data_IF_502365751433
#
_entry.id   IF_502365751433
#
_cell.length_a   1.000
_cell.length_b   1.000
_cell.length_c   1.000
_cell.angle_alpha   90.00
_cell.angle_beta   90.00
_cell.angle_gamma   90.00
#
_symmetry.space_group_name_H-M   'P 1'
#
loop_
_entity.id
_entity.type
_entity.pdbx_description
1 polymer ?
#
# COMPACT_ATOMS: atom_id res chain seq x y z
N UNK A 1 6.55 -1.22 7.69
CA UNK A 1 6.91 0.51 8.00
C UNK A 1 5.92 1.36 8.44
N UNK A 2 4.99 0.24 9.06
CA UNK A 2 3.92 1.08 9.95
C UNK A 2 4.67 1.46 11.14
N UNK A 3 5.72 0.02 11.71
CA UNK A 3 5.76 0.38 13.41
C UNK A 3 7.19 1.16 13.56
N UNK A 4 8.00 1.66 11.90
CA UNK A 4 8.87 2.47 12.41
C UNK A 4 8.41 4.00 12.27
N UNK A 5 6.92 4.02 11.48
CA UNK A 5 7.01 5.66 11.43
C UNK A 5 6.10 6.07 12.53
N UNK A 6 5.46 4.84 13.64
CA UNK A 6 5.16 5.19 14.82
C UNK A 6 6.52 5.36 16.02
N UNK A 7 7.30 4.30 15.54
CA UNK A 7 8.57 4.71 16.49
C UNK A 7 9.41 5.90 16.20
N UNK A 8 9.28 6.27 14.99
CA UNK A 8 10.22 7.76 14.68
C UNK A 8 9.01 8.52 15.08
N UNK A 9 8.20 8.61 15.06
CA UNK A 9 6.42 9.83 15.60
C UNK A 9 7.24 9.53 17.28
N UNK A 10 7.16 8.74 17.69
CA UNK A 10 7.23 8.60 19.72
C UNK A 10 8.59 9.24 19.71
N UNK A 11 9.71 8.71 18.88
CA UNK A 11 11.34 9.09 18.71
C UNK A 11 11.35 11.21 18.44
N UNK A 12 10.51 11.47 17.73
CA UNK A 12 10.40 13.15 17.62
C UNK A 12 9.58 13.78 18.84
N UNK A 13 8.53 13.31 19.21
CA UNK A 13 7.76 13.84 20.27
C UNK A 13 8.71 13.72 21.40
N UNK A 14 9.50 13.14 21.93
CA UNK A 14 10.70 12.58 23.09
C UNK A 14 12.11 13.64 23.01
N UNK A 15 12.50 13.93 21.64
CA UNK A 15 13.14 15.03 21.14
C UNK A 15 12.58 16.35 20.94
N UNK A 16 11.50 16.38 20.41
CA UNK A 16 10.71 17.61 20.82
C UNK A 16 10.38 18.48 22.38
N UNK A 17 10.38 17.25 23.26
CA UNK A 17 9.58 17.02 24.74
C UNK A 17 11.22 17.52 25.75
N UNK A 18 12.29 17.12 25.11
CA UNK A 18 13.73 17.71 25.60
C UNK A 18 13.66 19.63 24.99
N UNK A 19 13.64 19.83 23.93
CA UNK A 19 13.51 20.82 23.35
C UNK A 19 12.60 22.13 24.13
N UNK A 20 11.81 21.83 23.77
CA UNK A 20 10.53 22.00 25.01
C UNK A 20 11.22 22.25 26.51
N UNK A 21 11.54 21.39 26.91
CA UNK A 21 12.25 21.15 28.54
C UNK A 21 13.32 22.17 28.78
N UNK A 22 14.46 22.85 27.45
CA UNK A 22 15.38 23.71 27.28
C UNK A 22 15.00 24.80 27.10
N UNK A 23 14.18 24.90 26.31
CA UNK A 23 14.03 25.75 25.80
C UNK A 23 12.68 27.19 26.51
N UNK A 24 11.55 26.75 27.06
CA UNK A 24 10.21 26.89 27.67
C UNK A 24 10.69 26.98 29.36
N UNK A 25 10.84 28.40 29.68
CA UNK A 25 11.27 28.65 30.93
C UNK A 25 10.38 27.88 31.92
N UNK A 26 8.83 27.90 31.51
CA UNK A 26 7.44 27.53 32.04
C UNK A 26 7.61 26.20 32.27
N UNK A 27 8.12 25.34 31.79
CA UNK A 27 8.48 23.94 31.89
C UNK A 27 9.06 23.49 33.11
N UNK A 28 9.05 23.18 33.48
CA UNK A 28 10.03 23.06 35.27
C UNK A 28 10.63 21.41 35.07
N UNK A 29 10.34 20.12 34.69
CA UNK A 29 10.21 18.91 34.36
C UNK A 29 10.15 18.23 33.24
N UNK A 30 10.99 17.29 32.87
CA UNK A 30 10.98 16.83 31.77
C UNK A 30 9.51 16.19 31.28
N UNK A 31 8.85 15.67 31.90
CA UNK A 31 7.44 14.84 32.05
C UNK A 31 6.63 16.09 31.20
N UNK A 32 6.40 17.61 31.50
CA UNK A 32 5.40 18.41 31.12
C UNK A 32 6.48 18.73 29.82
N UNK A 33 7.52 18.59 29.04
CA UNK A 33 7.97 18.97 28.00
C UNK A 33 7.30 18.04 27.02
N UNK A 34 7.58 16.77 27.26
CA UNK A 34 7.20 15.39 27.14
C UNK A 34 5.65 16.04 26.49
N UNK A 35 4.70 16.19 27.65
CA UNK A 35 3.44 16.35 27.69
C UNK A 35 2.75 17.56 26.76
N UNK A 36 3.48 18.57 26.42
CA UNK A 36 3.28 19.55 25.76
C UNK A 36 3.79 19.18 24.47
N UNK A 37 4.83 18.13 24.41
CA UNK A 37 5.02 17.83 22.39
C UNK A 37 4.10 16.96 21.99
N UNK A 38 3.89 16.17 23.20
CA UNK A 38 2.74 15.18 22.85
C UNK A 38 1.29 15.41 22.34
N UNK A 39 0.64 16.55 23.15
CA UNK A 39 -0.38 17.36 23.38
C UNK A 39 -0.52 17.95 21.81
N UNK A 40 1.03 18.78 21.48
CA UNK A 40 1.03 19.75 20.30
C UNK A 40 1.00 18.58 19.08
N UNK A 41 1.53 17.88 19.22
CA UNK A 41 1.52 16.68 18.11
C UNK A 41 0.49 16.07 17.48
N UNK A 42 -0.19 15.68 18.53
CA UNK A 42 -1.42 15.35 18.62
C UNK A 42 -2.77 16.24 18.48
N UNK A 43 -2.25 17.53 18.09
CA UNK A 43 -3.02 19.12 17.88
C UNK A 43 -4.27 18.76 18.93
N UNK A 44 -4.15 18.42 19.97
CA UNK A 44 -5.33 18.28 20.85
C UNK A 44 -5.13 19.91 21.27
N UNK A 45 -4.27 20.14 22.04
CA UNK A 45 -3.73 21.69 22.39
C UNK A 45 -4.45 21.64 23.99
N UNK A 46 -4.80 20.99 24.53
CA UNK A 46 -5.51 21.28 25.94
C UNK A 46 -4.99 22.75 26.65
N UNK A 47 -4.08 23.29 26.32
CA UNK A 47 -3.66 24.96 26.54
C UNK A 47 -3.25 25.22 28.28
N UNK A 48 -2.78 23.71 28.76
CA UNK A 48 -2.46 23.62 30.18
C UNK A 48 -0.86 24.31 29.99
N UNK A 49 -0.25 23.92 29.08
CA UNK A 49 1.48 24.47 29.38
C UNK A 49 1.25 25.36 27.34
N UNK A 50 1.62 26.19 27.55
CA UNK A 50 1.91 27.04 25.51
C UNK A 50 3.15 27.30 25.81
N UNK A 51 3.77 27.10 24.90
CA UNK A 51 5.16 27.91 24.20
C UNK A 51 4.72 29.52 24.51
N UNK A 52 5.59 30.04 24.99
CA UNK A 52 5.94 31.44 25.77
C UNK A 52 6.78 32.54 24.91
N UNK A 53 7.67 31.64 24.55
CA UNK A 53 8.85 32.16 23.54
C UNK A 53 9.03 31.75 22.18
N UNK A 54 9.68 32.83 21.36
CA UNK A 54 9.04 32.76 19.84
C UNK A 54 10.16 31.46 19.24
N UNK A 55 11.13 30.87 20.45
CA UNK A 55 11.59 29.53 19.96
C UNK A 55 10.94 28.58 19.85
N UNK A 56 10.48 28.16 21.44
CA UNK A 56 9.69 27.70 21.81
C UNK A 56 8.51 27.42 20.52
N UNK A 57 7.73 28.54 20.34
CA UNK A 57 6.94 28.59 19.44
C UNK A 57 6.95 27.82 17.62
N UNK A 58 8.25 28.21 17.02
CA UNK A 58 9.32 28.02 16.08
C UNK A 58 9.33 26.02 16.23
N UNK A 59 9.52 25.88 16.87
CA UNK A 59 9.65 24.56 17.98
C UNK A 59 8.08 23.91 17.55
N UNK A 60 7.09 24.14 18.08
CA UNK A 60 5.73 23.56 18.29
C UNK A 60 5.17 23.40 16.86
N UNK A 61 5.78 24.89 15.99
CA UNK A 61 4.56 24.48 14.22
C UNK A 61 5.87 23.27 13.21
N UNK A 62 6.94 23.32 13.80
CA UNK A 62 7.72 22.15 13.33
C UNK A 62 7.37 20.51 13.63
N UNK A 63 6.81 20.48 15.06
CA UNK A 63 5.65 19.25 15.84
C UNK A 63 4.88 19.40 15.34
N UNK A 64 4.02 19.76 15.09
CA UNK A 64 2.34 19.85 14.10
C UNK A 64 2.94 19.43 12.89
N UNK A 65 3.66 20.06 12.07
CA UNK A 65 3.92 19.34 10.64
C UNK A 65 4.77 17.93 11.06
N UNK A 66 5.51 17.46 11.93
CA UNK A 66 5.89 16.47 11.90
C UNK A 66 4.53 15.61 11.96
N UNK A 67 3.58 15.80 13.18
CA UNK A 67 2.24 15.07 13.61
C UNK A 67 1.78 14.75 12.43
N UNK A 68 1.41 15.74 11.31
CA UNK A 68 0.79 15.33 9.84
C UNK A 68 1.40 14.41 9.24
N UNK A 69 2.43 14.52 9.04
CA UNK A 69 3.34 13.51 8.06
C UNK A 69 3.36 12.25 8.79
N UNK A 70 3.51 12.11 10.22
CA UNK A 70 2.92 10.62 10.66
C UNK A 70 1.51 10.28 10.18
N UNK A 71 0.09 11.53 10.58
CA UNK A 71 -0.71 11.28 10.01
C UNK A 71 -1.17 10.27 8.72
N UNK A 72 -0.63 10.98 7.58
CA UNK A 72 -0.45 10.96 6.20
C UNK A 72 0.31 9.28 5.88
N UNK A 73 1.17 9.07 6.80
CA UNK A 73 1.71 7.29 6.73
C UNK A 73 0.76 6.45 7.34
N UNK A 74 0.48 6.87 8.51
CA UNK A 74 -0.85 5.94 9.05
C UNK A 74 -1.84 5.61 7.83
N UNK A 75 -2.41 6.75 7.23
CA UNK A 75 -3.41 6.96 6.15
C UNK A 75 -3.16 6.11 4.75
N UNK A 76 -2.11 6.31 4.50
CA UNK A 76 -1.35 5.47 3.40
C UNK A 76 -0.98 3.93 3.96
N UNK A 77 -0.87 3.84 4.77
CA UNK A 77 -0.41 2.42 5.36
C UNK A 77 -2.12 1.35 5.55
N UNK A 78 -3.02 2.15 5.56
CA UNK A 78 -4.13 1.83 5.66
C UNK A 78 -4.85 1.28 4.18
N UNK A 79 -4.44 2.71 3.80
CA UNK A 79 -5.18 2.50 2.13
C UNK A 79 -4.04 1.01 1.07
N UNK A 80 -2.95 0.89 1.80
CA UNK A 80 -1.91 0.15 1.58
C UNK A 80 -2.26 -1.37 2.00
N UNK A 81 -3.12 -1.48 2.96
CA UNK A 81 -3.65 -2.83 3.46
C UNK A 81 -5.18 -3.37 2.65
N UNK A 82 -5.89 -1.88 2.31
CA UNK A 82 -6.85 -2.29 1.10
C UNK A 82 -6.53 -2.56 -0.15
N UNK A 83 -6.02 -2.24 -0.20
CA UNK A 83 -5.53 -2.42 -1.98
C UNK A 83 -4.97 -3.93 -2.10
N UNK A 84 -4.04 -4.04 -1.05
CA UNK A 84 -3.39 -5.38 -0.74
C UNK A 84 -4.45 -6.72 -1.02
N UNK A 85 -5.30 -6.35 0.30
CA UNK A 85 -6.46 -7.73 0.09
C UNK A 85 -7.11 -7.48 -1.88
N UNK A 86 -7.29 -6.58 -1.81
CA UNK A 86 -7.70 -6.15 -3.77
C UNK A 86 -6.59 -6.94 -4.62
N UNK A 87 -5.17 -6.49 -4.76
CA UNK A 87 -4.71 -6.83 -5.51
C UNK A 87 -4.25 -8.58 -5.38
N UNK A 88 -4.48 -9.07 -3.86
CA UNK A 88 -4.51 -11.07 -4.21
C UNK A 88 -5.41 -11.34 -4.57
N UNK A 89 -7.30 -10.55 -4.44
CA UNK A 89 -8.09 -11.31 -5.13
C UNK A 89 -8.30 -11.25 -6.64
N UNK A 90 -7.60 -10.14 -7.79
CA UNK A 90 -7.03 -10.24 -8.66
C UNK A 90 -6.63 -10.45 -9.54
N UNK A 91 -5.65 -11.42 -8.02
CA UNK A 91 -4.73 -12.17 -9.04
C UNK A 91 -4.84 -13.48 -9.01
N UNK A 92 -6.00 -13.51 -7.88
CA UNK A 92 -6.70 -14.81 -7.57
C UNK A 92 -7.45 -14.99 -8.94
N UNK A 93 -8.48 -14.24 -9.13
CA UNK A 93 -9.18 -14.00 -10.18
C UNK A 93 -8.64 -14.42 -11.88
N UNK A 94 -7.50 -13.97 -11.99
CA UNK A 94 -7.08 -13.74 -13.43
C UNK A 94 -6.11 -15.45 -13.75
N UNK A 95 -6.12 -15.79 -12.51
CA UNK A 95 -5.15 -17.23 -12.48
C UNK A 95 -6.51 -18.40 -12.53
N UNK A 96 -7.54 -18.21 -11.96
CA UNK A 96 -8.63 -19.17 -12.44
C UNK A 96 -9.18 -18.50 -14.17
N UNK A 97 -9.32 -17.59 -14.57
CA UNK A 97 -9.19 -17.67 -16.13
C UNK A 97 -8.93 -17.97 -16.44
N UNK A 98 -7.27 -17.96 -16.17
CA UNK A 98 -6.47 -18.52 -17.22
C UNK A 98 -6.08 -19.81 -17.15
N UNK A 99 -6.84 -21.02 -16.13
CA UNK A 99 -7.10 -21.80 -16.44
C UNK A 99 -8.02 -22.49 -17.05
N UNK A 100 -9.08 -21.91 -16.62
CA UNK A 100 -10.54 -21.98 -17.45
C UNK A 100 -10.27 -21.92 -19.20
N UNK A 101 -9.61 -21.04 -19.25
CA UNK A 101 -9.18 -20.62 -21.03
C UNK A 101 -8.39 -21.93 -21.63
N UNK A 102 -7.42 -22.46 -20.78
CA UNK A 102 -6.39 -23.44 -20.95
C UNK A 102 -7.22 -24.27 -21.01
N UNK A 103 -8.39 -24.98 -20.44
CA UNK A 103 -9.01 -25.86 -20.49
C UNK A 103 -9.33 -26.36 -21.78
N UNK A 104 -10.53 -24.58 -22.28
CA UNK A 104 -11.10 -24.64 -23.29
C UNK A 104 -10.14 -24.99 -24.54
N UNK A 105 -9.01 -24.30 -24.40
CA UNK A 105 -8.10 -24.40 -25.76
C UNK A 105 -7.76 -26.01 -25.73
N UNK A 106 -7.52 -26.66 -24.43
CA UNK A 106 -8.03 -27.95 -24.78
C UNK A 106 -8.52 -28.90 -25.63
N UNK A 107 -10.02 -28.78 -24.89
CA UNK A 107 -11.27 -29.07 -25.38
C UNK A 107 -11.07 -28.97 -27.11
N UNK A 108 -10.63 -27.62 -27.78
CA UNK A 108 -11.28 -27.16 -28.56
C UNK A 108 -10.29 -28.35 -29.57
N UNK A 109 -8.94 -28.31 -29.57
CA UNK A 109 -7.62 -29.04 -29.67
C UNK A 109 -8.00 -30.46 -30.05
N UNK A 110 -8.70 -31.58 -28.86
CA UNK A 110 -9.45 -32.56 -29.39
C UNK A 110 -10.66 -32.44 -30.02
N UNK A 111 -11.63 -31.75 -30.05
CA UNK A 111 -12.73 -32.01 -31.11
C UNK A 111 -12.25 -31.81 -32.34
N UNK A 112 -11.42 -31.20 -32.80
CA UNK A 112 -10.57 -30.70 -34.11
C UNK A 112 -9.82 -32.39 -34.27
N UNK A 113 -9.13 -32.93 -33.38
CA UNK A 113 -8.07 -33.93 -33.56
C UNK A 113 -9.28 -35.01 -34.06
N UNK A 114 -10.60 -35.46 -33.30
CA UNK A 114 -11.50 -36.43 -33.65
C UNK A 114 -12.39 -36.06 -34.67
N UNK A 115 -12.49 -34.47 -34.94
CA UNK A 115 -12.85 -34.71 -37.02
C UNK A 115 -12.50 -34.44 -37.67
N UNK A 116 -11.01 -34.21 -37.42
CA UNK A 116 -9.96 -34.62 -38.80
C UNK A 116 -10.00 -35.70 -39.48
N UNK A 117 -10.27 -36.88 -38.54
CA UNK A 117 -10.71 -38.41 -39.35
C UNK A 117 -11.52 -38.32 -40.63
N UNK A 118 -12.80 -37.24 -40.13
CA UNK A 118 -13.68 -37.39 -40.90
C UNK A 118 -13.42 -36.74 -41.74
N UNK A 119 -12.48 -35.54 -42.00
CA UNK A 119 -12.52 -35.03 -43.05
C UNK A 119 -11.52 -35.84 -44.30
N UNK A 120 -10.57 -36.63 -43.70
CA UNK A 120 -9.89 -37.66 -44.42
C UNK A 120 -11.06 -39.11 -45.41
N UNK A 121 -12.00 -39.14 -44.59
CA UNK A 121 -13.21 -40.00 -45.09
C UNK A 121 -13.84 -39.16 -45.92
N UNK A 122 -14.08 -37.67 -45.51
CA UNK A 122 -15.04 -36.80 -46.72
C UNK A 122 -13.90 -36.28 -48.11
N UNK A 123 -12.84 -35.77 -47.73
CA UNK A 123 -11.75 -35.84 -48.77
C UNK A 123 -11.86 -36.42 -50.09
N UNK A 124 -12.30 -35.94 -50.94
CA UNK A 124 -12.44 -36.81 -52.35
C UNK A 124 -11.08 -36.91 -53.07
N UNK A 125 -11.10 -38.47 -53.68
CA UNK A 125 -9.97 -38.65 -54.43
C UNK A 125 -9.87 -37.76 -55.77
N UNK A 126 -8.94 -36.45 -55.39
CA UNK A 126 -8.88 -35.62 -56.07
C UNK A 126 -7.55 -35.12 -56.55
N UNK A 127 -6.81 -35.74 -56.74
CA UNK A 127 -5.28 -35.66 -57.87
C UNK A 127 -4.69 -36.61 -57.91
N UNK A 128 -4.38 -37.33 -59.24
CA UNK A 128 -3.60 -38.60 -59.79
C UNK A 128 -4.53 -39.06 -60.53
N UNK A 129 -4.50 -38.64 -62.15
CA UNK A 129 -3.19 -38.38 -63.10
C UNK A 129 -3.58 -37.57 -63.89
N UNK A 130 -2.37 -36.88 -64.25
CA UNK A 130 -2.19 -35.90 -65.47
C UNK A 130 -0.41 -36.43 -65.50
N UNK A 131 -0.75 -37.49 -66.29
CA UNK A 131 0.41 -37.63 -67.41
C UNK A 131 0.66 -39.19 -68.12
N UNK A 132 -0.08 -39.20 -69.09
CA UNK A 132 1.06 -40.42 -69.58
C UNK A 132 0.45 -41.16 -71.16
N UNK A 133 0.73 -40.50 -72.30
CA UNK A 133 0.68 -41.43 -73.76
C UNK A 133 -1.12 -40.96 -74.25
#
# INVERSE_FOLDING_TARGET
MIPYAVLLGAGAVLLAGVGFYRIEPTIRTYGQGVWLAFTTAATVGYGDFVPTTAASRALAVLVVTGGYAVFSLVTAGVAAFFVGESEKKAQCDIQDELRLLREEVRNLRRDLAASRPRLCEKAPAASGDSKSL
#
